data_IF_453018863126
#
_entry.id   IF_453018863126
#
_cell.length_a   1.000
_cell.length_b   1.000
_cell.length_c   1.000
_cell.angle_alpha   90.00
_cell.angle_beta   90.00
_cell.angle_gamma   90.00
#
_symmetry.space_group_name_H-M   'P 1'
#
loop_
_entity.id
_entity.type
_entity.pdbx_description
1 polymer ?
#
# COMPACT_ATOMS: atom_id res chain seq x y z
N UNK A 1 3.03 15.44 -1.09
CA UNK A 1 2.87 15.90 -2.48
C UNK A 1 1.03 15.36 -2.95
N UNK A 2 0.65 16.06 -3.36
CA UNK A 2 -0.90 15.29 -3.89
C UNK A 2 -1.18 14.92 -5.16
N UNK A 3 -1.20 14.06 -5.70
CA UNK A 3 -0.78 12.89 -6.32
C UNK A 3 -2.32 12.67 -7.10
N UNK A 4 -3.66 12.71 -6.95
CA UNK A 4 -4.49 12.57 -7.03
C UNK A 4 -5.16 12.72 -8.54
N UNK A 5 -4.79 13.35 -9.17
CA UNK A 5 -4.87 13.37 -11.06
C UNK A 5 -3.78 13.48 -11.36
N UNK A 6 -2.75 12.80 -10.79
CA UNK A 6 -1.41 12.75 -11.87
C UNK A 6 -1.46 11.01 -12.48
N UNK A 7 -0.88 11.49 -13.65
CA UNK A 7 -0.58 10.39 -14.74
C UNK A 7 0.69 9.80 -14.67
N UNK A 8 0.95 8.58 -13.46
CA UNK A 8 1.55 7.47 -13.48
C UNK A 8 1.83 6.53 -14.51
N UNK A 9 1.20 6.29 -15.14
CA UNK A 9 1.51 4.71 -15.77
C UNK A 9 2.96 4.85 -16.53
N UNK A 10 3.48 3.74 -15.75
CA UNK A 10 4.64 3.03 -16.24
C UNK A 10 5.66 4.45 -16.32
N UNK A 11 5.34 5.04 -14.79
CA UNK A 11 6.53 6.15 -14.55
C UNK A 11 7.52 5.09 -13.40
N UNK A 12 8.49 5.73 -13.21
CA UNK A 12 9.71 4.89 -12.46
C UNK A 12 9.74 5.78 -10.78
N UNK A 13 9.09 5.09 -9.89
CA UNK A 13 8.57 5.88 -8.14
C UNK A 13 9.56 4.67 -7.70
N UNK A 14 10.66 3.96 -7.59
CA UNK A 14 11.40 3.78 -7.20
C UNK A 14 12.82 4.41 -6.30
N UNK A 15 12.87 4.92 -5.39
CA UNK A 15 13.53 5.34 -4.40
C UNK A 15 12.75 7.30 -4.33
N UNK A 16 11.44 7.06 -4.24
CA UNK A 16 10.36 8.13 -4.18
C UNK A 16 9.86 8.29 -2.46
N UNK A 17 9.59 9.46 -2.22
CA UNK A 17 9.35 9.53 -0.73
C UNK A 17 8.37 9.87 -0.59
N UNK A 18 6.89 9.42 -0.80
CA UNK A 18 5.82 9.58 -1.14
C UNK A 18 5.06 9.63 0.22
N UNK A 19 5.55 9.79 1.38
CA UNK A 19 4.88 9.49 2.79
C UNK A 19 3.78 11.16 2.68
N UNK A 20 2.86 11.01 3.34
CA UNK A 20 1.88 12.05 3.29
C UNK A 20 1.15 12.59 2.11
N UNK A 21 1.37 12.01 0.52
CA UNK A 21 0.72 12.13 -0.19
C UNK A 21 -0.46 11.51 -1.04
N UNK A 22 -1.33 12.09 -1.51
CA UNK A 22 -2.55 11.31 -1.67
C UNK A 22 -2.25 10.39 -3.45
N UNK A 23 -2.29 9.16 -2.98
CA UNK A 23 -1.79 8.00 -4.44
C UNK A 23 -2.86 8.18 -5.34
N UNK A 24 -2.88 8.32 -6.68
CA UNK A 24 -3.95 8.63 -7.35
C UNK A 24 -4.97 6.40 -7.72
N UNK A 25 -5.49 6.59 -7.50
CA UNK A 25 -6.41 5.30 -7.67
C UNK A 25 -6.89 5.15 -8.98
N UNK A 26 -6.93 5.79 -10.06
CA UNK A 26 -7.40 5.61 -11.45
C UNK A 26 -6.33 4.96 -12.32
N UNK A 27 -6.55 4.98 -13.56
CA UNK A 27 -5.78 4.55 -14.28
C UNK A 27 -4.26 4.79 -14.62
N UNK A 28 -4.09 5.67 -14.72
CA UNK A 28 -3.10 6.29 -14.39
C UNK A 28 -1.89 6.02 -13.48
N UNK A 29 -2.22 5.55 -12.80
CA UNK A 29 -1.43 4.68 -11.51
C UNK A 29 -0.70 3.29 -12.27
N UNK A 30 -1.37 2.84 -12.92
CA UNK A 30 -1.22 1.26 -13.04
C UNK A 30 -0.06 1.31 -13.94
N UNK A 31 0.84 -0.22 -14.00
CA UNK A 31 2.50 -0.59 -14.66
C UNK A 31 2.83 0.70 -14.41
N UNK A 32 3.12 1.62 -12.97
CA UNK A 32 3.86 2.51 -12.44
C UNK A 32 5.59 1.13 -11.90
N UNK A 33 6.51 1.67 -11.90
CA UNK A 33 7.69 1.09 -11.30
C UNK A 33 7.83 1.36 -9.97
N UNK A 34 8.06 0.45 -9.49
CA UNK A 34 8.19 0.76 -7.34
C UNK A 34 9.15 0.12 -7.53
N UNK A 35 9.68 0.26 -6.14
CA UNK A 35 10.73 -0.50 -4.98
C UNK A 35 10.07 -1.03 -4.20
N UNK A 36 10.48 -1.81 -2.88
CA UNK A 36 10.07 -2.56 -2.07
C UNK A 36 9.40 -1.63 -0.81
N UNK A 37 10.38 -0.63 -1.03
CA UNK A 37 9.64 0.26 0.23
C UNK A 37 7.93 0.82 -0.16
N UNK A 38 8.19 1.29 -1.09
CA UNK A 38 6.60 1.84 -1.98
C UNK A 38 5.49 0.35 -1.80
N UNK A 39 5.93 -0.67 -2.34
CA UNK A 39 5.11 -1.67 -2.28
C UNK A 39 4.64 -1.91 -1.01
N UNK A 40 5.50 -2.18 -0.02
CA UNK A 40 4.86 -2.14 1.39
C UNK A 40 4.77 -1.64 2.05
N UNK A 41 4.66 -0.03 1.77
CA UNK A 41 3.51 1.29 1.90
C UNK A 41 2.15 0.83 1.49
N UNK A 42 1.87 0.28 -0.07
CA UNK A 42 0.58 0.49 -0.32
C UNK A 42 0.17 -1.09 0.12
N UNK A 43 0.98 -1.85 0.53
CA UNK A 43 0.39 -3.06 1.21
C UNK A 43 -0.05 -2.72 2.44
N UNK A 44 0.32 -2.14 3.18
CA UNK A 44 0.35 -1.48 4.58
C UNK A 44 -0.93 -1.02 4.42
N UNK A 45 -0.93 0.10 3.59
CA UNK A 45 -2.49 0.89 3.64
C UNK A 45 -3.72 -0.09 3.43
N UNK A 46 -3.83 -0.98 1.90
CA UNK A 46 -4.35 -2.08 1.43
C UNK A 46 -5.06 -2.93 2.94
N UNK A 47 -3.79 -3.42 3.68
CA UNK A 47 -4.26 -4.48 4.83
C UNK A 47 -4.69 -3.86 6.41
N UNK A 48 -4.72 -2.32 6.79
CA UNK A 48 -4.76 -1.51 7.54
C UNK A 48 -7.04 -0.92 7.14
N UNK A 49 -7.80 -1.58 5.72
CA UNK A 49 -8.67 -1.25 5.48
C UNK A 49 -9.83 -1.56 6.70
N UNK A 50 -10.56 -1.35 6.77
CA UNK A 50 -12.05 -1.92 7.62
C UNK A 50 -13.04 -2.82 6.68
N UNK A 51 -12.63 -3.67 6.44
CA UNK A 51 -13.45 -4.48 5.07
C UNK A 51 -13.53 -5.94 6.06
N UNK A 52 -15.01 -6.39 5.73
CA UNK A 52 -15.66 -7.58 6.70
C UNK A 52 -15.35 -8.70 5.44
N UNK A 53 -15.23 -8.45 3.95
CA UNK A 53 -15.16 -9.44 2.80
C UNK A 53 -14.41 -10.59 3.41
N UNK A 54 -14.65 -11.77 3.36
CA UNK A 54 -14.26 -12.85 3.60
C UNK A 54 -12.65 -13.24 2.78
N UNK A 55 -12.87 -13.15 1.22
CA UNK A 55 -11.66 -13.19 0.41
C UNK A 55 -10.88 -12.10 0.63
N UNK A 56 -11.11 -10.92 0.99
CA UNK A 56 -10.08 -9.84 1.39
C UNK A 56 -9.32 -9.95 2.59
N UNK A 57 -10.41 -10.67 3.40
CA UNK A 57 -9.47 -10.92 5.32
C UNK A 57 -8.59 -12.23 4.73
N UNK A 58 -8.89 -13.05 3.89
CA UNK A 58 -7.97 -14.36 3.34
C UNK A 58 -6.62 -13.45 2.96
N UNK A 59 -6.82 -12.86 1.61
CA UNK A 59 -5.72 -12.62 1.45
C UNK A 59 -4.82 -11.17 2.07
N UNK A 60 -5.18 -10.48 2.86
CA UNK A 60 -4.66 -9.45 3.77
C UNK A 60 -3.94 -10.48 5.07
N UNK A 61 -4.70 -10.91 5.67
CA UNK A 61 -3.75 -12.00 6.33
C UNK A 61 -2.66 -13.02 5.51
N UNK A 62 -2.60 -13.06 4.34
CA UNK A 62 -1.29 -13.68 3.15
C UNK A 62 -0.52 -13.11 3.19
N UNK A 63 -0.72 -11.74 3.57
CA UNK A 63 0.59 -10.83 3.10
C UNK A 63 0.61 -10.05 4.25
N UNK A 64 0.71 -10.21 5.30
CA UNK A 64 0.81 -9.31 6.62
C UNK A 64 2.06 -8.85 7.03
N UNK A 65 2.99 -10.03 6.32
CA UNK A 65 4.71 -9.64 6.67
C UNK A 65 5.30 -9.42 5.79
N UNK A 66 5.05 -9.14 4.44
CA UNK A 66 5.39 -8.00 3.98
C UNK A 66 4.86 -6.63 4.19
N UNK A 67 3.53 -6.85 4.55
CA UNK A 67 3.21 -4.94 4.84
C UNK A 67 3.36 -4.74 6.09
N UNK A 68 3.73 -5.58 6.90
CA UNK A 68 4.54 -5.16 8.26
C UNK A 68 5.98 -4.56 8.22
N UNK A 69 6.93 -4.74 7.05
CA UNK A 69 7.73 -4.48 6.48
C UNK A 69 7.68 -2.66 5.97
N UNK A 70 6.64 -2.30 6.36
CA UNK A 70 6.71 -0.36 6.26
C UNK A 70 7.21 0.09 6.75
N UNK A 71 7.90 0.85 6.41
CA UNK A 71 9.08 1.86 7.33
C UNK A 71 8.77 2.81 8.63
N UNK A 72 7.10 2.59 8.67
CA UNK A 72 6.63 3.21 9.31
C UNK A 72 5.37 2.82 10.28
N UNK A 73 5.95 1.58 10.19
CA UNK A 73 4.75 0.01 10.85
C UNK A 73 4.87 0.59 12.44
N UNK A 74 6.04 1.36 13.24
CA UNK A 74 6.33 1.35 14.42
C UNK A 74 5.70 2.49 14.74
N UNK A 75 5.45 3.35 13.89
CA UNK A 75 4.60 4.73 14.12
C UNK A 75 3.08 4.10 14.46
N UNK A 76 2.75 3.38 13.43
CA UNK A 76 0.85 3.35 13.04
C UNK A 76 0.70 2.38 13.55
N UNK A 77 1.55 0.77 14.11
CA UNK A 77 1.18 0.00 14.49
C UNK A 77 1.50 -1.31 13.77
N UNK A 78 1.51 -2.51 13.99
CA UNK A 78 1.86 -3.73 13.88
C UNK A 78 0.62 -4.16 13.50
N UNK A 79 0.41 -4.59 12.10
CA UNK A 79 -1.08 -5.39 11.68
C UNK A 79 -1.21 -6.92 12.04
N UNK A 80 -2.59 -7.18 12.13
CA UNK A 80 -2.19 -9.01 13.23
C UNK A 80 -3.34 -9.20 12.60
N UNK A 81 -3.40 -10.93 12.16
CA UNK A 81 -4.58 -11.65 11.53
C UNK A 81 -5.42 -11.29 11.98
N UNK A 82 -6.48 -11.56 11.59
CA UNK A 82 -8.12 -11.43 11.54
C UNK A 82 -8.62 -12.49 11.12
N UNK A 83 -10.09 -12.61 12.08
CA UNK A 83 -10.61 -14.04 11.67
C UNK A 83 -11.52 -13.71 10.74
N UNK A 84 -11.95 -14.76 10.01
CA UNK A 84 -12.73 -14.63 9.08
C UNK A 84 -14.51 -14.65 9.66
#
# INVERSE_FOLDING_TARGET
ADLRGANLRRADLSGANLDYSCYPLWCGSLHLKADKRLACQLAYHLCSMQCDDADYIKMRNSILGFANQFHRADECGELKEREI
#
